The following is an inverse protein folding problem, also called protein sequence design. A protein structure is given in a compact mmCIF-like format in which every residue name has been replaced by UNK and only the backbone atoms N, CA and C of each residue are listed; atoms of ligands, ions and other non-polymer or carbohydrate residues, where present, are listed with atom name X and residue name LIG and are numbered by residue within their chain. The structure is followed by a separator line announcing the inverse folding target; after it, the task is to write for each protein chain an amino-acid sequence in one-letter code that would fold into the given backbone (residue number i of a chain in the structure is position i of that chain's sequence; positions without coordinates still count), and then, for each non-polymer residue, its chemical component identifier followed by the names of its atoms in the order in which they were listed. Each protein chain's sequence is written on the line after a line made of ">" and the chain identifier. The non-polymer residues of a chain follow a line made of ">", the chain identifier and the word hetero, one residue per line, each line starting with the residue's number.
data_IF_567178229977
#
_entry.id   IF_567178229977
#
_cell.length_a   1.000
_cell.length_b   1.000
_cell.length_c   1.000
_cell.angle_alpha   90.00
_cell.angle_beta   90.00
_cell.angle_gamma   90.00
#
_symmetry.space_group_name_H-M   'P 1'
#
loop_
_entity.id
_entity.type
_entity.pdbx_description
1 polymer ?
#
# COMPACT_ATOMS: atom_id res chain seq x y z
N UNK A 1 2.24 32.55 24.00
CA UNK A 1 2.01 32.12 24.99
C UNK A 1 0.62 31.49 24.07
N UNK A 2 -0.03 30.08 23.98
CA UNK A 2 -1.30 30.07 23.57
C UNK A 2 -0.97 29.68 22.00
N UNK A 3 -1.08 28.52 21.83
CA UNK A 3 -1.79 27.20 22.47
C UNK A 3 -1.19 25.61 21.48
N UNK A 4 -0.41 24.86 21.77
CA UNK A 4 0.51 23.89 21.12
C UNK A 4 -1.18 22.86 21.23
N UNK A 5 -1.98 22.59 20.73
CA UNK A 5 -3.05 21.58 21.32
C UNK A 5 -3.38 20.57 19.93
N UNK A 6 -3.61 19.64 19.52
CA UNK A 6 -3.67 18.48 17.92
C UNK A 6 -5.39 18.70 18.16
N UNK A 7 -5.25 18.71 16.71
CA UNK A 7 -6.72 18.21 15.71
C UNK A 7 -5.90 17.18 14.78
N UNK A 8 -5.21 16.23 15.01
CA UNK A 8 -6.12 14.96 14.84
C UNK A 8 -6.14 14.49 13.22
N UNK A 9 -5.54 13.94 12.34
CA UNK A 9 -5.57 12.55 12.64
C UNK A 9 -7.14 12.17 12.27
N UNK A 10 -8.10 13.10 11.65
CA UNK A 10 -9.60 13.02 11.63
C UNK A 10 -10.44 12.60 10.79
N UNK A 11 -9.44 12.15 9.60
CA UNK A 11 -10.14 11.39 8.26
C UNK A 11 -9.51 10.92 7.48
N UNK A 12 -9.64 9.71 8.12
CA UNK A 12 -8.68 8.32 8.04
C UNK A 12 -8.52 8.14 6.19
N UNK A 13 -7.43 8.45 5.72
CA UNK A 13 -7.05 8.35 4.58
C UNK A 13 -7.91 7.61 3.58
N UNK A 14 -9.16 7.83 2.96
CA UNK A 14 -9.40 6.92 2.08
C UNK A 14 -9.35 6.50 1.13
N UNK A 15 -8.15 5.53 1.30
CA UNK A 15 -7.36 4.25 0.03
C UNK A 15 -8.56 4.12 -0.63
N UNK A 16 -10.02 4.34 -0.45
CA UNK A 16 -10.89 3.59 -1.34
C UNK A 16 -10.88 4.40 -2.29
N UNK A 17 -10.63 5.08 -3.30
CA UNK A 17 -10.26 5.78 -4.44
C UNK A 17 -9.26 4.35 -5.25
N UNK A 18 -8.62 4.20 -4.91
CA UNK A 18 -7.58 3.12 -6.05
C UNK A 18 -8.46 1.64 -5.95
N UNK A 19 -9.67 1.31 -5.34
CA UNK A 19 -10.64 0.30 -5.82
C UNK A 19 -11.94 0.19 -5.86
N UNK A 20 -12.12 1.46 -6.08
CA UNK A 20 -13.54 1.71 -6.75
C UNK A 20 -13.64 1.46 -8.38
N UNK A 21 -12.50 0.19 -8.77
CA UNK A 21 -12.82 -0.15 -10.15
C UNK A 21 -13.17 -1.54 -10.79
N UNK A 22 -13.02 -2.38 -9.23
CA UNK A 22 -13.30 -3.74 -9.49
C UNK A 22 -14.66 -4.00 -8.49
N UNK A 23 -15.84 -3.69 -9.15
CA UNK A 23 -17.35 -4.58 -8.21
C UNK A 23 -17.32 -5.52 -9.36
N UNK A 24 -17.17 -6.34 -9.69
CA UNK A 24 -18.00 -7.83 -9.52
C UNK A 24 -17.64 -8.49 -8.89
N UNK A 25 -18.99 -8.77 -7.54
CA UNK A 25 -19.66 -9.97 -7.37
C UNK A 25 -18.72 -11.04 -6.50
N UNK A 26 -19.00 -10.97 -5.10
CA UNK A 26 -19.05 -12.68 -4.04
C UNK A 26 -17.84 -12.63 -3.28
N UNK A 27 -17.55 -12.37 -2.15
CA UNK A 27 -17.63 -13.21 -1.64
C UNK A 27 -17.24 -12.15 0.26
N UNK A 28 -18.28 -12.26 0.91
CA UNK A 28 -17.84 -11.70 2.11
C UNK A 28 -17.47 -12.96 2.67
N UNK A 29 -16.12 -13.06 2.68
CA UNK A 29 -15.62 -14.16 3.47
C UNK A 29 -14.60 -13.68 5.06
N UNK A 30 -15.36 -14.21 5.65
CA UNK A 30 -15.38 -14.40 7.22
C UNK A 30 -14.22 -13.40 7.38
N UNK A 31 -14.82 -12.27 8.66
CA UNK A 31 -13.71 -12.18 9.61
C UNK A 31 -12.83 -12.97 10.67
N UNK A 32 -11.35 -12.17 11.12
CA UNK A 32 -10.74 -12.71 12.12
C UNK A 32 -10.16 -13.94 12.42
N UNK A 33 -8.71 -14.27 11.71
CA UNK A 33 -7.44 -14.39 11.75
C UNK A 33 -6.84 -14.49 10.86
N UNK A 34 -5.74 -13.00 11.36
CA UNK A 34 -4.43 -13.23 10.65
C UNK A 34 -3.70 -14.31 10.29
N UNK A 35 -3.77 -15.25 8.91
CA UNK A 35 -3.41 -16.33 8.76
C UNK A 35 -1.41 -16.00 9.29
N UNK A 36 -0.89 -17.15 9.33
CA UNK A 36 0.63 -17.25 9.35
C UNK A 36 1.18 -16.56 8.30
N UNK A 37 0.47 -16.60 7.00
CA UNK A 37 0.96 -15.62 5.70
C UNK A 37 0.99 -13.94 5.81
N UNK A 38 -0.11 -13.42 6.56
CA UNK A 38 -0.43 -12.19 6.81
C UNK A 38 0.25 -11.85 7.66
N UNK A 39 0.87 -13.06 8.91
CA UNK A 39 1.52 -12.17 9.81
C UNK A 39 3.12 -11.99 9.38
N UNK A 40 3.42 -12.85 8.72
CA UNK A 40 5.12 -12.83 8.07
C UNK A 40 4.94 -11.99 7.15
N UNK A 41 4.06 -11.22 6.48
CA UNK A 41 3.87 -10.37 5.66
C UNK A 41 3.95 -9.02 6.06
N UNK A 42 3.50 -9.09 6.95
CA UNK A 42 3.03 -7.78 8.05
C UNK A 42 4.16 -6.96 9.01
N UNK A 43 4.93 -8.18 9.33
CA UNK A 43 6.14 -8.05 10.06
C UNK A 43 7.03 -7.81 8.92
N UNK A 44 7.26 -8.25 7.58
CA UNK A 44 8.29 -8.37 6.89
C UNK A 44 7.95 -6.65 6.49
N UNK A 45 6.64 -6.40 6.21
CA UNK A 45 6.50 -4.78 5.69
C UNK A 45 6.78 -3.97 6.81
N UNK A 46 6.46 -3.73 7.78
CA UNK A 46 6.65 -2.92 8.61
C UNK A 46 8.44 -3.26 9.02
N UNK A 47 8.65 -3.97 9.17
CA UNK A 47 10.24 -4.60 9.98
C UNK A 47 10.91 -3.64 8.22
N UNK A 48 10.99 -3.79 7.18
CA UNK A 48 11.22 -3.19 6.30
C UNK A 48 11.25 -1.74 6.08
N UNK A 49 10.20 -1.18 6.52
CA UNK A 49 9.59 0.38 6.42
C UNK A 49 10.40 0.64 7.47
N UNK A 50 10.22 0.32 8.87
CA UNK A 50 11.42 1.17 9.33
C UNK A 50 12.50 1.06 9.50
N UNK A 51 12.85 0.14 9.05
CA UNK A 51 14.28 0.40 8.18
C UNK A 51 14.83 1.57 7.13
N UNK A 52 14.04 1.60 6.79
CA UNK A 52 14.07 2.34 5.62
C UNK A 52 13.64 3.70 6.19
N UNK A 53 12.66 3.67 6.51
CA UNK A 53 11.91 5.67 6.49
C UNK A 53 10.83 5.58 7.58
N UNK A 54 10.76 6.63 8.51
CA UNK A 54 10.30 6.23 9.92
C UNK A 54 8.75 7.30 9.22
N UNK A 55 8.70 8.06 8.30
CA UNK A 55 7.69 8.43 8.04
C UNK A 55 6.65 7.51 7.51
N UNK A 56 7.33 6.78 6.04
CA UNK A 56 6.80 6.17 5.72
C UNK A 56 5.75 4.54 6.13
N UNK A 57 6.97 4.14 7.74
CA UNK A 57 6.53 3.20 8.19
C UNK A 57 5.46 3.79 9.27
N UNK A 58 5.39 4.96 9.70
CA UNK A 58 3.78 5.57 10.57
C UNK A 58 2.66 5.68 9.60
N UNK A 59 3.11 6.06 8.77
CA UNK A 59 1.67 6.39 7.52
C UNK A 59 1.51 4.54 7.13
N UNK A 60 2.23 3.55 7.55
CA UNK A 60 1.68 2.10 7.00
C UNK A 60 1.34 1.67 8.23
N UNK A 61 1.22 2.22 9.51
CA UNK A 61 1.07 1.74 10.63
C UNK A 61 0.19 1.78 11.20
N UNK A 62 -0.01 3.99 11.50
CA UNK A 62 -0.96 4.27 11.57
C UNK A 62 -2.13 5.11 10.82
N UNK A 63 -2.15 5.25 10.06
CA UNK A 63 -2.98 5.69 8.96
C UNK A 63 -3.54 4.63 8.32
N UNK A 64 -3.02 3.20 8.26
CA UNK A 64 -3.74 2.33 7.32
C UNK A 64 -3.96 1.02 8.73
N UNK A 65 -4.98 0.41 8.49
CA UNK A 65 -4.92 -1.12 9.16
C UNK A 65 -4.28 -2.30 8.75
N UNK A 66 -3.82 -3.40 9.28
CA UNK A 66 -3.57 -4.26 9.00
C UNK A 66 -4.30 -5.11 7.78
N UNK A 67 -5.56 -4.94 7.90
CA UNK A 67 -6.08 -5.65 6.93
C UNK A 67 -5.90 -4.72 5.88
N UNK A 68 -6.28 -3.21 5.78
CA UNK A 68 -5.75 -2.26 4.61
C UNK A 68 -4.68 -2.93 4.06
N UNK A 69 -3.10 -2.79 4.60
CA UNK A 69 -2.04 -3.62 4.38
C UNK A 69 -2.14 -5.06 3.45
N UNK A 70 -2.85 -5.43 4.20
CA UNK A 70 -3.15 -7.20 3.51
C UNK A 70 -3.94 -7.23 2.27
N UNK A 71 -5.03 -6.59 2.35
CA UNK A 71 -5.86 -6.31 0.62
C UNK A 71 -4.81 -5.39 -0.56
N UNK A 72 -4.31 -4.69 0.00
CA UNK A 72 -3.18 -3.97 -0.89
C UNK A 72 -2.21 -4.89 -1.69
N UNK A 73 -2.02 -5.58 -0.96
CA UNK A 73 -1.00 -6.94 -1.41
C UNK A 73 -1.56 -8.20 -2.11
N UNK A 74 -2.30 -8.51 -2.02
CA UNK A 74 -3.55 -9.55 -2.20
C UNK A 74 -4.16 -8.62 -3.65
N UNK A 75 -4.80 -7.50 -3.61
CA UNK A 75 -5.45 -6.72 -5.01
C UNK A 75 -4.17 -6.73 -5.81
N UNK A 76 -2.99 -6.18 -5.50
CA UNK A 76 -1.73 -6.53 -6.51
C UNK A 76 -1.58 -7.97 -7.25
N UNK A 77 -1.53 -8.83 -6.62
CA UNK A 77 -1.56 -10.21 -6.84
C UNK A 77 -2.85 -10.67 -7.78
N UNK A 78 -4.02 -10.26 -6.93
CA UNK A 78 -5.35 -10.39 -8.04
C UNK A 78 -5.09 -9.57 -9.59
N UNK A 79 -4.31 -8.42 -9.86
CA UNK A 79 -4.08 -7.75 -11.11
C UNK A 79 -3.04 -8.31 -11.66
N UNK A 80 -2.23 -8.69 -11.49
CA UNK A 80 -1.01 -9.62 -12.04
C UNK A 80 -1.69 -11.17 -12.88
N UNK A 81 -2.60 -11.60 -11.96
CA UNK A 81 -3.38 -12.85 -12.04
C UNK A 81 -4.45 -12.82 -13.22
N UNK A 82 -4.42 -11.49 -13.99
CA UNK A 82 -5.75 -10.52 -14.90
C UNK A 82 -4.94 -10.37 -15.90
N UNK A 83 -3.55 -10.57 -15.80
CA UNK A 83 -2.84 -10.20 -17.05
C UNK A 83 -1.74 -8.75 -17.34
N UNK A 84 -2.27 -7.85 -15.84
CA UNK A 84 -2.37 -6.41 -15.42
C UNK A 84 -0.40 -6.28 -15.48
N UNK A 85 0.43 -5.88 -15.98
CA UNK A 85 1.52 -5.91 -15.74
C UNK A 85 1.92 -5.27 -14.59
N UNK A 86 3.31 -5.48 -14.00
CA UNK A 86 3.71 -5.16 -12.32
C UNK A 86 3.53 -3.68 -12.45
N UNK A 87 4.48 -3.23 -13.75
CA UNK A 87 4.95 -1.76 -13.91
C UNK A 87 3.57 -0.88 -13.99
N UNK A 88 2.35 -1.37 -14.43
CA UNK A 88 1.65 -0.66 -15.12
C UNK A 88 0.24 -0.72 -13.22
N UNK A 89 0.19 -1.53 -12.63
CA UNK A 89 -0.20 -1.71 -11.09
C UNK A 89 0.47 -0.77 -10.30
N UNK A 90 1.76 -0.18 -10.29
CA UNK A 90 2.24 0.13 -9.46
C UNK A 90 2.39 1.79 -10.21
N UNK A 91 2.32 1.95 -11.32
CA UNK A 91 1.93 3.26 -11.74
C UNK A 91 0.96 4.36 -11.95
N UNK A 92 0.01 2.69 -11.92
CA UNK A 92 -1.91 3.39 -11.30
C UNK A 92 -1.76 3.67 -9.90
N UNK A 93 -1.14 2.88 -8.58
CA UNK A 93 -1.62 3.21 -7.52
C UNK A 93 -0.56 4.71 -7.19
N UNK A 94 0.43 3.98 -7.76
CA UNK A 94 1.53 5.79 -7.20
C UNK A 94 0.15 6.94 -8.09
N UNK A 95 0.09 7.05 -9.22
CA UNK A 95 -0.61 8.32 -9.50
C UNK A 95 -2.04 8.65 -8.57
N UNK A 96 -2.88 7.42 -8.59
CA UNK A 96 -4.28 7.34 -7.34
C UNK A 96 -3.63 7.73 -6.24
N UNK A 97 -2.29 7.05 -5.37
CA UNK A 97 -1.92 8.06 -4.39
C UNK A 97 -1.61 9.33 -4.53
N UNK A 98 -0.69 10.10 -5.50
CA UNK A 98 -0.29 11.13 -5.51
C UNK A 98 -1.71 12.43 -5.69
N UNK A 99 -3.08 11.96 -6.17
CA UNK A 99 -3.98 12.66 -6.68
C UNK A 99 -4.88 12.49 -5.30
N UNK A 100 -4.79 11.76 -4.40
CA UNK A 100 -5.69 11.79 -3.08
C UNK A 100 -4.78 12.71 -2.40
N UNK A 101 -3.65 12.51 -2.50
CA UNK A 101 -2.69 13.75 -1.41
C UNK A 101 -3.07 14.71 -1.75
N UNK A 102 -3.11 15.32 -2.94
CA UNK A 102 -3.13 16.25 -3.58
C UNK A 102 -4.76 16.78 -3.40
N UNK A 103 -5.48 16.03 -3.88
CA UNK A 103 -7.37 16.70 -2.99
C UNK A 103 -7.39 16.51 -1.16
N UNK A 104 -6.53 16.05 -0.65
CA UNK A 104 -6.64 16.44 0.75
C UNK A 104 -5.78 17.77 0.90
N UNK A 105 -5.33 18.74 -0.10
CA UNK A 105 -4.49 19.73 0.13
C UNK A 105 -2.82 19.40 0.75
N UNK A 106 -2.82 18.38 0.07
CA UNK A 106 -1.04 18.14 0.63
C UNK A 106 -0.21 18.51 -0.89
N UNK A 107 0.71 19.37 -0.19
CA UNK A 107 1.42 19.55 -1.39
C UNK A 107 2.74 18.09 -1.87
N UNK A 108 2.49 17.87 -2.79
CA UNK A 108 3.25 16.69 -3.13
C UNK A 108 4.61 16.88 -3.53
N UNK A 109 5.48 17.36 -2.13
CA UNK A 109 7.08 17.24 -2.01
C UNK A 109 7.79 16.18 -2.54
N UNK A 110 9.09 16.11 -2.34
CA UNK A 110 9.73 14.57 -3.03
C UNK A 110 9.98 13.84 -2.28
N UNK A 111 9.62 14.20 -0.37
CA UNK A 111 9.04 13.62 0.28
C UNK A 111 8.29 12.50 0.57
N UNK A 112 6.98 13.25 -0.15
CA UNK A 112 5.65 12.10 0.16
C UNK A 112 5.92 11.42 -0.97
N UNK A 113 6.89 11.95 -2.78
CA UNK A 113 7.13 10.99 -3.60
C UNK A 113 7.74 9.98 -2.98
N UNK A 114 8.63 9.81 -2.84
CA UNK A 114 9.33 8.71 -1.89
C UNK A 114 8.57 8.34 -1.57
N UNK A 115 7.90 8.92 -0.09
CA UNK A 115 7.02 7.47 0.94
C UNK A 115 6.32 7.01 0.11
N UNK A 116 5.38 7.73 -1.07
CA UNK A 116 4.21 6.73 -1.95
C UNK A 116 4.87 5.64 -2.47
N UNK A 117 6.14 6.02 -3.28
CA UNK A 117 6.81 4.71 -4.14
C UNK A 117 7.67 3.71 -3.35
N UNK A 118 8.32 3.99 -1.87
CA UNK A 118 8.60 3.40 -0.53
C UNK A 118 7.41 2.64 -0.38
N UNK A 119 6.78 2.60 0.20
CA UNK A 119 5.16 1.87 0.01
C UNK A 119 4.44 0.72 -0.60
N UNK A 120 4.30 1.62 -1.81
CA UNK A 120 4.05 0.86 -3.22
C UNK A 120 4.75 -0.13 -3.12
N UNK A 121 6.16 0.48 -3.38
CA UNK A 121 7.77 -0.67 -3.87
C UNK A 121 7.46 -2.05 -2.99
N UNK A 122 7.07 -1.72 -1.71
CA UNK A 122 7.89 -2.70 -0.41
C UNK A 122 6.25 -3.56 -0.11
N UNK A 123 5.19 -2.97 -0.67
CA UNK A 123 3.79 -3.91 -0.54
C UNK A 123 3.80 -4.99 -1.58
N UNK A 124 4.04 -4.33 -3.10
CA UNK A 124 4.08 -5.43 -4.16
C UNK A 124 5.08 -6.11 -4.10
N UNK A 125 6.11 -5.43 -3.46
CA UNK A 125 7.52 -6.89 -3.50
C UNK A 125 7.23 -7.86 -2.43
N UNK A 126 6.72 -7.51 -1.02
CA UNK A 126 6.77 -8.45 -0.13
C UNK A 126 5.29 -9.33 -0.37
N UNK A 127 4.32 -7.88 -0.83
CA UNK A 127 2.63 -9.13 -1.01
C UNK A 127 3.17 -10.14 -2.35
N UNK A 128 3.64 -9.87 -3.41
CA UNK A 128 4.19 -10.89 -4.11
C UNK A 128 5.03 -11.96 -4.24
N UNK A 129 6.28 -11.81 -2.59
CA UNK A 129 6.47 -12.87 -2.09
C UNK A 129 5.56 -13.85 -1.47
N UNK A 130 4.97 -13.33 -0.90
CA UNK A 130 4.10 -14.02 0.25
C UNK A 130 2.60 -15.03 -0.21
N UNK A 131 1.86 -13.71 -1.27
CA UNK A 131 0.73 -14.00 -1.72
C UNK A 131 0.97 -14.59 -3.09
N UNK A 132 1.44 -14.29 -4.03
CA UNK A 132 1.93 -14.68 -5.46
C UNK A 132 3.38 -14.91 -5.94
N UNK A 133 4.25 -15.52 -5.16
CA UNK A 133 5.69 -15.75 -5.69
C UNK A 133 6.17 -16.07 -7.14
N UNK A 134 5.29 -16.63 -7.89
CA UNK A 134 5.51 -16.61 -9.73
C UNK A 134 5.45 -15.08 -10.41
N UNK A 135 5.04 -14.19 -9.61
CA UNK A 135 5.39 -12.88 -10.43
C UNK A 135 6.41 -11.97 -9.90
N UNK A 136 7.12 -12.83 -8.59
CA UNK A 136 8.32 -12.04 -7.91
C UNK A 136 9.37 -11.42 -9.25
N UNK A 137 9.75 -12.40 -9.79
CA UNK A 137 10.88 -11.88 -11.04
C UNK A 137 10.14 -10.59 -11.81
N UNK A 138 9.20 -10.13 -12.25
CA UNK A 138 8.35 -9.65 -13.05
C UNK A 138 8.12 -8.28 -11.88
N UNK A 139 7.78 -8.04 -10.64
CA UNK A 139 7.99 -7.32 -10.15
C UNK A 139 9.21 -6.76 -9.77
N UNK A 140 10.01 -7.42 -9.37
CA UNK A 140 11.76 -7.23 -9.18
C UNK A 140 12.05 -6.59 -10.41
N UNK A 141 12.01 -6.77 -11.54
CA UNK A 141 12.03 -6.12 -13.23
C UNK A 141 11.52 -4.87 -12.65
N UNK A 142 10.30 -4.82 -12.99
CA UNK A 142 9.40 -3.43 -12.85
C UNK A 142 9.64 -2.49 -11.66
N UNK A 143 10.36 -2.67 -10.30
CA UNK A 143 11.01 -1.94 -10.00
C UNK A 143 12.35 -1.57 -9.93
N UNK A 144 13.10 -1.84 -10.53
CA UNK A 144 14.28 -1.63 -10.41
C UNK A 144 14.14 -0.70 -11.66
N UNK A 145 13.74 -0.78 -12.74
CA UNK A 145 13.82 0.22 -14.18
C UNK A 145 12.91 1.78 -13.72
N UNK A 146 12.50 1.82 -12.01
CA UNK A 146 12.48 3.25 -11.69
C UNK A 146 13.50 3.64 -10.64
#
# INVERSE_FOLDING_TARGET
>A
MKGFKGAVLRRGVRVFALLGAITLSSATAALGQTNSTDSEYLSGLYGFLRSQDAITYTLATREMTDEQNIWAAQSFCQAFASGVSPADVYSVFTSAAFSEASNQGTAITEEIAYAIGLYGGSVMTLGATHYCPQYQPQVQQALRSR
#
